data_IF_024329050017
#
_entry.id   IF_024329050017
#
_cell.length_a   1.000
_cell.length_b   1.000
_cell.length_c   1.000
_cell.angle_alpha   90.00
_cell.angle_beta   90.00
_cell.angle_gamma   90.00
#
_symmetry.space_group_name_H-M   'P 1'
#
loop_
_entity.id
_entity.type
_entity.pdbx_description
1 polymer ?
#
# COMPACT_ATOMS: atom_id res chain seq x y z
N UNK A 1 73.63 -21.05 -13.55
CA UNK A 1 72.97 -19.73 -13.06
C UNK A 1 71.86 -18.74 -13.69
N UNK A 2 70.98 -18.56 -13.75
CA UNK A 2 69.57 -17.96 -14.05
C UNK A 2 68.63 -18.31 -14.29
N UNK A 3 68.48 -17.56 -12.99
CA UNK A 3 66.90 -18.44 -12.47
C UNK A 3 65.74 -18.13 -12.81
N UNK A 4 64.76 -18.62 -13.05
CA UNK A 4 63.46 -19.09 -13.61
C UNK A 4 62.70 -18.25 -12.62
N UNK A 5 62.43 -16.75 -12.92
CA UNK A 5 61.55 -15.81 -12.34
C UNK A 5 59.93 -16.18 -12.39
N UNK A 6 59.47 -16.98 -11.09
CA UNK A 6 58.26 -17.19 -11.14
C UNK A 6 57.28 -16.11 -10.94
N UNK A 7 56.72 -15.38 -12.29
CA UNK A 7 55.86 -14.32 -12.39
C UNK A 7 54.92 -14.42 -11.29
N UNK A 8 55.00 -14.37 -9.79
CA UNK A 8 53.57 -13.74 -9.19
C UNK A 8 53.27 -11.64 -9.59
N UNK A 9 52.58 -11.50 -10.58
CA UNK A 9 51.87 -10.52 -10.82
C UNK A 9 50.98 -10.10 -10.45
N UNK A 10 50.36 -9.74 -9.50
CA UNK A 10 49.22 -9.33 -8.79
C UNK A 10 47.52 -9.45 -9.19
N UNK A 11 47.07 -10.38 -8.87
CA UNK A 11 45.41 -9.91 -8.92
C UNK A 11 45.19 -8.89 -8.84
N UNK A 12 44.06 -7.98 -9.71
CA UNK A 12 43.81 -6.90 -9.32
C UNK A 12 42.70 -7.08 -8.00
N UNK A 13 42.36 -6.11 -7.31
CA UNK A 13 41.30 -6.12 -6.54
C UNK A 13 39.77 -7.02 -7.08
N UNK A 14 39.73 -6.43 -8.38
CA UNK A 14 38.20 -6.39 -9.17
C UNK A 14 38.56 -8.22 -9.20
N UNK A 15 39.54 -8.34 -9.70
CA UNK A 15 39.55 -10.08 -10.09
C UNK A 15 39.37 -10.62 -8.78
N UNK A 16 40.42 -10.15 -7.57
CA UNK A 16 39.82 -10.88 -6.07
C UNK A 16 38.60 -11.01 -6.09
N UNK A 17 37.73 -9.95 -6.57
CA UNK A 17 36.37 -9.95 -6.08
C UNK A 17 35.17 -10.62 -6.68
N UNK A 18 35.87 -10.59 -8.46
CA UNK A 18 35.36 -11.37 -9.34
C UNK A 18 35.19 -13.21 -9.04
N UNK A 19 36.16 -13.38 -8.86
CA UNK A 19 36.83 -14.73 -8.26
C UNK A 19 35.95 -15.04 -6.41
N UNK A 20 35.89 -14.37 -6.11
CA UNK A 20 34.85 -15.33 -4.55
C UNK A 20 33.46 -14.47 -5.28
N UNK A 21 32.93 -14.08 -6.12
CA UNK A 21 31.64 -13.94 -6.53
C UNK A 21 31.61 -15.16 -7.72
N UNK A 22 32.03 -15.81 -7.84
CA UNK A 22 32.15 -16.96 -8.92
C UNK A 22 32.26 -18.46 -8.01
N UNK A 23 32.80 -17.82 -6.81
CA UNK A 23 33.02 -19.36 -5.86
C UNK A 23 32.27 -19.57 -4.69
N UNK A 24 30.97 -19.37 -4.77
CA UNK A 24 30.36 -19.37 -3.14
C UNK A 24 30.30 -20.57 -2.74
N UNK A 25 30.51 -21.62 -3.21
CA UNK A 25 30.04 -22.53 -2.60
C UNK A 25 31.76 -23.29 -2.04
N UNK A 26 32.89 -22.66 -1.98
CA UNK A 26 34.03 -22.46 -1.45
C UNK A 26 34.00 -21.83 0.14
N UNK A 27 33.66 -20.42 -0.73
CA UNK A 27 33.39 -19.48 0.72
C UNK A 27 32.54 -19.76 1.84
N UNK A 28 30.97 -20.58 1.33
CA UNK A 28 29.95 -21.09 2.49
C UNK A 28 30.51 -22.45 2.86
N UNK A 29 31.48 -23.22 2.43
CA UNK A 29 32.15 -23.91 3.45
C UNK A 29 33.09 -23.95 4.52
N UNK A 30 34.26 -22.83 3.93
CA UNK A 30 34.45 -22.08 5.33
C UNK A 30 34.20 -21.95 6.52
N UNK A 31 32.64 -20.71 5.64
CA UNK A 31 31.61 -20.26 6.64
C UNK A 31 31.32 -21.05 7.49
N UNK A 32 30.81 -22.16 7.29
CA UNK A 32 30.29 -23.88 7.60
C UNK A 32 31.23 -24.11 9.14
N UNK A 33 30.17 -24.40 10.10
CA UNK A 33 30.60 -23.75 11.55
C UNK A 33 31.85 -23.22 12.63
N UNK A 34 31.35 -21.77 11.53
CA UNK A 34 32.04 -20.53 12.21
C UNK A 34 30.42 -19.83 13.41
N UNK A 35 31.06 -19.38 14.22
CA UNK A 35 30.18 -18.17 14.92
C UNK A 35 30.11 -17.00 14.22
N UNK A 36 28.87 -16.72 14.25
CA UNK A 36 28.64 -15.07 14.41
C UNK A 36 29.59 -13.71 14.27
N UNK A 37 30.32 -14.57 15.31
CA UNK A 37 30.89 -13.46 16.46
C UNK A 37 32.48 -13.72 15.46
N UNK A 38 32.76 -14.86 15.11
CA UNK A 38 34.06 -15.07 14.15
C UNK A 38 34.23 -13.96 12.68
N UNK A 39 32.81 -14.30 12.28
CA UNK A 39 32.81 -13.44 11.27
C UNK A 39 32.96 -12.17 11.17
N UNK A 40 32.12 -11.61 12.71
CA UNK A 40 31.98 -10.35 12.68
C UNK A 40 33.94 -9.60 12.79
N UNK A 41 34.37 -10.51 13.25
CA UNK A 41 35.77 -10.31 13.88
C UNK A 41 36.90 -9.89 12.48
N UNK A 42 36.36 -10.69 11.29
CA UNK A 42 36.75 -10.64 10.00
C UNK A 42 36.00 -9.08 9.72
N UNK A 43 35.46 -8.39 9.95
CA UNK A 43 34.90 -6.95 9.67
C UNK A 43 33.40 -6.86 8.50
N UNK A 44 32.94 -8.27 8.81
CA UNK A 44 31.48 -8.48 7.88
C UNK A 44 30.72 -8.45 8.72
N UNK A 45 29.26 -7.42 8.37
CA UNK A 45 27.93 -6.48 8.69
C UNK A 45 27.37 -7.66 9.65
N UNK A 46 27.11 -7.51 10.25
CA UNK A 46 25.80 -8.62 11.08
C UNK A 46 25.20 -8.83 10.40
N UNK A 47 24.59 -8.03 9.36
CA UNK A 47 23.47 -9.04 8.61
C UNK A 47 24.06 -9.68 7.71
N UNK A 48 25.14 -9.27 6.92
CA UNK A 48 25.76 -10.27 6.13
C UNK A 48 26.18 -11.43 6.66
N UNK A 49 26.57 -11.34 7.90
CA UNK A 49 27.03 -12.71 8.62
C UNK A 49 25.77 -13.58 8.74
N UNK A 50 24.93 -12.95 9.28
CA UNK A 50 23.86 -13.89 9.23
C UNK A 50 23.18 -15.00 7.70
N UNK A 51 23.57 -13.82 6.88
CA UNK A 51 22.62 -14.06 5.70
C UNK A 51 23.98 -15.26 4.83
N UNK A 52 25.25 -15.34 5.20
CA UNK A 52 26.09 -16.14 5.09
C UNK A 52 26.02 -17.76 6.04
N UNK A 53 25.85 -17.42 6.98
CA UNK A 53 25.37 -18.44 7.93
C UNK A 53 24.29 -19.41 7.31
N UNK A 54 23.23 -18.71 7.81
CA UNK A 54 21.59 -19.29 6.80
C UNK A 54 22.01 -20.07 5.65
N UNK A 55 22.98 -19.50 4.54
CA UNK A 55 23.58 -20.52 3.27
C UNK A 55 24.08 -21.17 3.83
N UNK A 56 25.38 -20.93 4.55
CA UNK A 56 26.14 -22.04 4.98
C UNK A 56 25.91 -23.61 5.64
N UNK A 57 24.54 -23.41 6.96
CA UNK A 57 23.61 -24.29 7.05
C UNK A 57 23.03 -24.84 5.68
N UNK A 58 22.16 -23.88 4.94
CA UNK A 58 21.84 -24.42 3.91
C UNK A 58 22.17 -26.07 2.93
N UNK A 59 23.51 -25.32 2.67
CA UNK A 59 24.29 -26.25 1.19
C UNK A 59 25.48 -26.98 2.56
N UNK A 60 25.79 -26.92 3.60
CA UNK A 60 26.46 -27.92 4.15
C UNK A 60 26.30 -28.31 5.43
N UNK A 61 24.98 -27.81 5.77
CA UNK A 61 24.13 -28.43 7.04
C UNK A 61 23.70 -30.28 6.87
N UNK A 62 23.12 -30.53 7.98
CA UNK A 62 22.58 -31.19 7.76
C UNK A 62 21.32 -31.71 6.83
N UNK A 63 20.73 -32.63 6.41
CA UNK A 63 19.51 -32.85 5.78
C UNK A 63 19.40 -34.40 5.41
N UNK A 64 18.19 -34.57 5.27
CA UNK A 64 17.34 -35.64 4.76
C UNK A 64 17.45 -35.97 3.19
N UNK A 65 17.63 -34.69 2.49
CA UNK A 65 17.78 -34.30 1.04
C UNK A 65 19.49 -34.38 0.56
N UNK A 66 20.06 -35.03 1.10
CA UNK A 66 21.81 -35.11 1.11
C UNK A 66 22.10 -34.93 -0.84
N UNK A 67 21.16 -36.17 -1.36
CA UNK A 67 21.43 -35.89 -2.98
C UNK A 67 21.24 -34.72 -3.81
N UNK A 68 19.70 -34.09 -3.74
CA UNK A 68 19.64 -32.61 -3.60
C UNK A 68 20.64 -31.79 -3.35
N UNK A 69 20.94 -31.65 -2.33
CA UNK A 69 22.32 -30.88 -1.47
C UNK A 69 23.50 -31.03 -2.15
N UNK A 70 24.06 -32.17 -2.25
CA UNK A 70 24.99 -32.40 -2.98
C UNK A 70 25.02 -31.70 -4.65
N UNK A 71 24.16 -31.98 -5.42
CA UNK A 71 23.77 -31.57 -6.78
C UNK A 71 23.40 -29.91 -6.62
N UNK A 72 22.94 -29.27 -5.54
CA UNK A 72 23.23 -27.88 -5.13
C UNK A 72 24.19 -27.42 -4.99
N UNK A 73 25.36 -28.10 -4.33
CA UNK A 73 26.76 -27.21 -4.51
C UNK A 73 28.00 -27.94 -5.74
N UNK A 74 26.79 -28.11 -6.70
CA UNK A 74 27.74 -28.08 -8.20
C UNK A 74 27.30 -27.04 -9.04
N UNK A 75 26.33 -26.21 -8.38
CA UNK A 75 25.76 -24.88 -8.80
C UNK A 75 27.04 -23.87 -9.69
N UNK A 76 26.91 -23.23 -10.44
CA UNK A 76 27.70 -22.42 -11.18
C UNK A 76 26.95 -20.64 -10.77
N UNK A 77 26.32 -20.77 -10.22
CA UNK A 77 25.69 -19.14 -9.63
C UNK A 77 26.85 -18.70 -8.35
N UNK A 78 26.21 -17.41 -8.74
CA UNK A 78 27.21 -16.04 -7.63
C UNK A 78 25.92 -16.17 -5.99
N UNK A 79 26.90 -15.65 -5.13
CA UNK A 79 26.46 -15.39 -3.82
C UNK A 79 25.26 -14.63 -3.89
N UNK A 80 24.95 -13.73 -4.91
CA UNK A 80 24.23 -12.75 -5.03
C UNK A 80 22.57 -13.73 -5.23
N UNK A 81 23.26 -14.72 -6.07
CA UNK A 81 21.50 -15.49 -6.90
C UNK A 81 21.25 -16.82 -5.71
N UNK A 82 22.22 -17.17 -5.30
CA UNK A 82 21.99 -18.36 -3.92
C UNK A 82 21.70 -17.27 -2.65
N UNK A 83 21.45 -16.74 -2.36
CA UNK A 83 20.57 -15.55 -1.98
C UNK A 83 19.24 -15.28 -2.21
N UNK A 84 19.12 -14.81 -3.79
CA UNK A 84 17.78 -14.93 -4.61
C UNK A 84 16.94 -16.64 -4.23
N UNK A 85 17.63 -17.32 -4.72
CA UNK A 85 17.22 -19.06 -4.32
C UNK A 85 16.94 -18.82 -2.95
N UNK A 86 17.32 -18.86 -1.94
CA UNK A 86 16.45 -18.72 -0.66
C UNK A 86 15.64 -18.48 -0.08
N UNK A 87 15.46 -16.78 -1.09
CA UNK A 87 14.73 -15.93 -0.57
C UNK A 87 13.36 -16.66 -1.09
N UNK A 88 13.55 -17.48 -2.09
CA UNK A 88 11.96 -18.05 -2.94
C UNK A 88 11.98 -19.21 -2.40
N UNK A 89 13.08 -19.91 -2.03
CA UNK A 89 12.65 -21.22 -1.34
C UNK A 89 12.12 -21.16 0.14
N UNK A 90 12.18 -20.17 0.83
CA UNK A 90 11.56 -19.71 2.23
C UNK A 90 10.13 -19.63 1.68
N UNK A 91 9.22 -19.16 0.90
CA UNK A 91 8.31 -19.30 0.41
C UNK A 91 7.42 -20.57 0.46
N UNK A 92 8.04 -21.90 0.40
CA UNK A 92 7.28 -22.89 -0.05
C UNK A 92 6.71 -23.27 1.37
N UNK A 93 5.83 -24.29 1.40
CA UNK A 93 5.00 -24.47 2.53
C UNK A 93 5.83 -25.60 3.15
N UNK A 94 6.52 -26.79 2.19
CA UNK A 94 7.02 -28.26 3.27
C UNK A 94 8.71 -28.25 2.44
N UNK A 95 9.18 -28.95 3.31
CA UNK A 95 10.72 -29.13 3.21
C UNK A 95 11.29 -29.64 1.92
N UNK A 96 10.03 -30.95 1.23
CA UNK A 96 9.89 -31.58 0.58
C UNK A 96 10.17 -30.46 -0.88
N UNK A 97 8.78 -29.78 -0.71
CA UNK A 97 8.82 -28.30 -2.08
C UNK A 97 9.82 -27.32 -2.05
N UNK A 98 10.58 -27.11 -0.98
CA UNK A 98 11.05 -26.41 -0.63
C UNK A 98 13.13 -27.07 -1.40
N UNK A 99 13.50 -28.06 -1.16
CA UNK A 99 14.63 -29.08 -1.48
C UNK A 99 14.29 -29.23 -3.17
N UNK A 100 12.66 -29.44 -3.81
CA UNK A 100 12.42 -29.58 -5.07
C UNK A 100 12.55 -28.03 -5.73
N UNK A 101 12.55 -27.17 -5.37
CA UNK A 101 12.67 -26.00 -5.72
C UNK A 101 13.92 -25.35 -5.80
N UNK A 102 15.06 -25.49 -4.52
CA UNK A 102 16.32 -25.08 -4.64
C UNK A 102 17.20 -25.81 -5.26
N UNK A 103 16.76 -27.14 -5.63
CA UNK A 103 17.54 -28.26 -6.75
C UNK A 103 17.48 -27.83 -7.99
N UNK A 104 15.78 -27.00 -8.61
CA UNK A 104 15.48 -27.07 -9.51
C UNK A 104 16.74 -25.70 -9.58
N UNK A 105 16.20 -24.64 -9.10
CA UNK A 105 16.83 -23.31 -9.66
C UNK A 105 18.04 -23.33 -9.46
N UNK A 106 19.28 -23.92 -8.98
CA UNK A 106 20.52 -24.51 -8.25
C UNK A 106 20.58 -24.79 -9.84
N UNK A 107 20.02 -25.81 -10.83
CA UNK A 107 20.61 -26.47 -11.51
C UNK A 107 20.48 -25.59 -12.74
N UNK A 108 19.85 -24.44 -12.88
CA UNK A 108 19.03 -23.82 -14.01
C UNK A 108 19.92 -22.80 -14.19
N UNK A 109 20.22 -22.52 -15.81
CA UNK A 109 21.03 -21.16 -16.08
C UNK A 109 19.92 -20.47 -16.93
N UNK A 110 18.65 -20.59 -16.66
CA UNK A 110 17.33 -19.98 -16.95
C UNK A 110 17.08 -18.53 -15.61
N UNK A 111 16.60 -17.19 -16.17
CA UNK A 111 16.60 -16.44 -15.59
C UNK A 111 15.81 -17.02 -14.11
N UNK A 112 16.10 -16.81 -12.94
CA UNK A 112 15.91 -17.52 -11.76
C UNK A 112 14.26 -16.90 -11.22
N UNK A 113 14.37 -15.53 -11.49
CA UNK A 113 13.11 -14.86 -10.83
C UNK A 113 11.67 -15.69 -11.37
N UNK A 114 12.04 -15.54 -12.97
CA UNK A 114 10.98 -15.89 -13.72
C UNK A 114 10.66 -17.28 -13.39
N UNK A 115 11.53 -18.06 -13.64
CA UNK A 115 11.56 -19.71 -12.91
C UNK A 115 10.70 -20.23 -11.87
N UNK A 116 11.16 -19.70 -10.48
CA UNK A 116 10.46 -19.37 -9.18
C UNK A 116 9.25 -18.65 -9.13
N UNK A 117 8.80 -17.27 -9.89
CA UNK A 117 7.57 -17.03 -9.86
C UNK A 117 6.48 -18.06 -10.42
N UNK A 118 6.74 -18.59 -11.89
CA UNK A 118 5.95 -19.57 -12.42
C UNK A 118 6.04 -21.11 -11.47
N UNK A 119 7.16 -21.49 -10.76
CA UNK A 119 7.20 -22.16 -10.30
C UNK A 119 6.07 -22.20 -8.36
N UNK A 120 5.93 -20.68 -8.10
CA UNK A 120 5.02 -20.72 -7.07
C UNK A 120 3.83 -20.04 -7.89
N UNK A 121 3.70 -20.19 -8.69
CA UNK A 121 1.87 -19.55 -9.24
C UNK A 121 1.21 -20.95 -8.42
N UNK A 122 0.44 -19.98 -7.97
CA UNK A 122 -0.81 -21.14 -7.16
C UNK A 122 -0.87 -20.34 -5.97
N UNK A 123 -0.74 -18.72 -6.11
CA UNK A 123 -1.18 -17.46 -5.30
C UNK A 123 -1.99 -16.45 -5.93
N UNK A 124 -2.46 -15.59 -5.26
CA UNK A 124 -3.23 -14.64 -5.76
C UNK A 124 -1.80 -13.60 -6.59
N UNK A 125 -2.58 -13.07 -7.93
CA UNK A 125 -2.01 -12.09 -8.76
C UNK A 125 -2.57 -11.00 -8.78
N UNK A 126 -1.89 -9.61 -8.94
CA UNK A 126 -2.10 -8.92 -9.06
C UNK A 126 -2.37 -8.03 -10.46
N UNK A 127 -3.25 -7.13 -10.82
CA UNK A 127 -3.51 -6.51 -11.58
C UNK A 127 -3.51 -4.83 -11.34
N UNK A 128 -2.72 -3.63 -12.02
CA UNK A 128 -2.64 -2.59 -11.76
C UNK A 128 -2.81 -2.14 -12.90
N UNK A 129 -3.87 -0.90 -12.59
CA UNK A 129 -4.27 0.13 -13.48
C UNK A 129 -4.52 1.33 -13.42
N UNK A 130 -3.77 2.21 -14.01
CA UNK A 130 -3.35 3.89 -13.64
C UNK A 130 -4.13 4.76 -15.04
N UNK A 131 -4.71 5.45 -14.59
CA UNK A 131 -5.10 6.45 -15.34
C UNK A 131 -5.82 7.53 -14.81
N UNK A 132 -6.66 8.48 -15.28
CA UNK A 132 -7.35 9.53 -14.94
C UNK A 132 -8.19 9.66 -13.60
N UNK A 133 -8.07 10.39 -13.06
CA UNK A 133 -8.64 10.16 -11.39
C UNK A 133 -10.09 9.89 -11.45
N UNK A 134 -10.82 10.64 -12.48
CA UNK A 134 -12.61 10.44 -13.11
C UNK A 134 -12.17 9.17 -13.78
N UNK A 135 -11.81 8.38 -14.26
CA UNK A 135 -11.47 7.65 -14.51
C UNK A 135 -11.55 5.94 -13.98
N UNK A 136 -10.52 6.05 -13.00
CA UNK A 136 -10.38 5.24 -12.57
C UNK A 136 -11.08 5.34 -11.13
N UNK A 137 -12.35 5.83 -10.32
CA UNK A 137 -13.25 5.99 -9.37
C UNK A 137 -14.79 5.41 -10.36
N UNK A 138 -14.69 5.89 -12.21
CA UNK A 138 -15.97 4.82 -12.63
C UNK A 138 -14.94 3.78 -12.67
N UNK A 139 -14.13 3.28 -12.84
CA UNK A 139 -14.36 1.81 -12.85
C UNK A 139 -13.82 0.86 -11.30
N UNK A 140 -13.16 1.67 -9.97
CA UNK A 140 -14.25 1.43 -9.42
C UNK A 140 -15.89 0.97 -8.70
N UNK A 141 -16.11 2.34 -9.07
CA UNK A 141 -17.48 1.91 -8.98
C UNK A 141 -18.52 0.84 -9.28
N UNK A 142 -17.86 0.30 -11.05
CA UNK A 142 -18.44 -0.65 -11.45
C UNK A 142 -17.78 -2.07 -10.91
N UNK A 143 -17.02 -2.04 -10.62
CA UNK A 143 -15.94 -3.19 -9.68
C UNK A 143 -16.59 -3.41 -8.71
N UNK A 144 -17.70 -3.31 -8.06
CA UNK A 144 -18.76 -3.82 -6.68
C UNK A 144 -17.86 -4.69 -5.85
N UNK A 145 -18.58 -4.66 -4.32
CA UNK A 145 -17.53 -5.63 -3.74
C UNK A 145 -17.85 -6.88 -3.06
N UNK A 146 -19.04 -7.43 -3.87
CA UNK A 146 -20.07 -8.48 -3.45
C UNK A 146 -19.26 -9.59 -4.37
N UNK A 147 -18.95 -9.32 -6.02
CA UNK A 147 -18.66 -9.86 -7.20
C UNK A 147 -17.76 -9.44 -8.01
N UNK A 148 -16.43 -9.32 -7.24
CA UNK A 148 -15.41 -7.99 -8.09
C UNK A 148 -14.76 -8.61 -9.70
N UNK A 149 -14.43 -10.05 -9.66
CA UNK A 149 -13.90 -10.83 -10.36
C UNK A 149 -14.99 -11.21 -11.65
N UNK A 150 -16.31 -11.04 -11.23
CA UNK A 150 -17.18 -11.08 -12.37
C UNK A 150 -17.54 -9.87 -12.69
N UNK A 151 -17.68 -9.04 -12.10
CA UNK A 151 -17.55 -7.39 -13.15
C UNK A 151 -16.41 -7.37 -13.60
N UNK A 152 -15.67 -7.39 -13.50
CA UNK A 152 -14.14 -7.59 -14.24
C UNK A 152 -14.33 -8.15 -15.61
N UNK A 153 -14.57 -9.73 -15.12
CA UNK A 153 -15.01 -10.49 -16.48
C UNK A 153 -16.45 -9.91 -17.72
N UNK A 154 -17.44 -9.00 -16.93
CA UNK A 154 -17.88 -9.00 -18.10
C UNK A 154 -17.85 -7.32 -18.32
N UNK A 155 -16.65 -6.82 -17.90
CA UNK A 155 -16.10 -5.27 -18.41
C UNK A 155 -15.52 -5.58 -19.55
N UNK A 156 -14.26 -6.46 -19.31
CA UNK A 156 -13.59 -7.30 -20.44
C UNK A 156 -13.84 -7.94 -21.20
N UNK A 157 -14.69 -8.89 -21.11
CA UNK A 157 -14.95 -10.05 -21.79
C UNK A 157 -15.79 -10.13 -22.59
N UNK A 158 -17.14 -10.02 -21.68
CA UNK A 158 -18.26 -9.98 -22.52
C UNK A 158 -19.23 -8.51 -22.90
N UNK A 159 -18.57 -7.70 -22.92
CA UNK A 159 -18.61 -6.58 -24.26
C UNK A 159 -20.10 -6.16 -23.60
N UNK A 160 -20.18 -6.00 -22.32
CA UNK A 160 -21.83 -5.56 -21.57
C UNK A 160 -22.13 -5.19 -20.69
N UNK A 161 -21.20 -3.62 -20.06
CA UNK A 161 -21.81 -3.08 -19.13
C UNK A 161 -22.31 -1.56 -19.86
N UNK A 162 -23.95 -1.46 -19.46
CA UNK A 162 -24.17 0.49 -19.31
C UNK A 162 -23.78 0.56 -18.06
N UNK A 163 -22.41 1.73 -18.51
CA UNK A 163 -22.34 2.37 -17.18
C UNK A 163 -23.34 2.43 -16.49
N UNK A 164 -22.97 2.35 -15.04
CA UNK A 164 -24.05 2.65 -13.64
C UNK A 164 -24.03 4.31 -13.96
N UNK A 165 -24.77 5.16 -13.99
CA UNK A 165 -24.81 6.46 -13.72
C UNK A 165 -24.41 6.63 -12.38
N UNK A 166 -23.58 6.63 -11.39
CA UNK A 166 -23.00 6.52 -10.16
C UNK A 166 -23.71 8.44 -10.00
N UNK A 167 -24.44 8.46 -9.15
CA UNK A 167 -25.09 9.91 -8.38
C UNK A 167 -24.08 9.73 -7.73
N UNK A 168 -22.74 11.02 -7.95
CA UNK A 168 -21.93 11.42 -7.05
C UNK A 168 -21.98 12.54 -6.90
N UNK A 169 -21.61 12.97 -5.77
CA UNK A 169 -21.64 14.17 -5.36
C UNK A 169 -20.51 14.93 -5.40
N UNK A 170 -20.25 16.31 -5.94
CA UNK A 170 -19.14 16.91 -6.41
C UNK A 170 -19.60 18.49 -5.63
N UNK A 171 -18.29 18.66 -4.67
CA UNK A 171 -18.18 19.47 -3.87
C UNK A 171 -17.87 20.89 -4.40
N UNK A 172 -18.09 22.08 -3.98
CA UNK A 172 -17.72 23.18 -5.02
C UNK A 172 -17.97 24.47 -3.49
N UNK A 173 -16.91 24.95 -3.41
CA UNK A 173 -16.57 25.95 -2.60
C UNK A 173 -17.26 27.16 -3.12
N UNK A 174 -17.56 28.00 -2.30
CA UNK A 174 -18.39 29.38 -3.11
C UNK A 174 -17.17 30.60 -3.59
N UNK A 175 -16.16 30.14 -3.27
CA UNK A 175 -15.19 30.81 -4.03
C UNK A 175 -14.48 30.16 -5.44
N UNK A 176 -14.60 28.80 -5.50
CA UNK A 176 -14.37 28.00 -6.63
C UNK A 176 -15.68 28.18 -7.64
N UNK A 177 -16.91 28.76 -7.25
CA UNK A 177 -18.10 28.80 -8.12
C UNK A 177 -17.69 30.13 -8.62
N UNK A 178 -17.28 31.19 -7.87
CA UNK A 178 -17.61 32.23 -8.57
C UNK A 178 -16.37 32.48 -9.83
N UNK A 179 -15.16 31.52 -9.50
CA UNK A 179 -14.24 31.22 -10.42
C UNK A 179 -14.57 30.49 -11.48
N UNK A 180 -15.63 29.72 -11.69
CA UNK A 180 -16.01 28.68 -12.78
C UNK A 180 -17.30 29.90 -13.35
N UNK A 181 -18.17 30.43 -12.53
CA UNK A 181 -19.13 31.63 -13.51
C UNK A 181 -18.58 32.02 -14.08
N UNK A 182 -17.37 32.85 -13.88
CA UNK A 182 -16.68 34.06 -14.35
C UNK A 182 -15.91 33.39 -15.42
N UNK A 183 -15.84 32.05 -15.95
CA UNK A 183 -14.80 31.45 -17.04
C UNK A 183 -13.89 31.02 -17.07
N UNK A 184 -13.02 31.09 -15.80
CA UNK A 184 -11.84 30.41 -14.86
C UNK A 184 -11.87 28.93 -14.67
N UNK A 185 -13.07 28.33 -15.18
CA UNK A 185 -13.32 26.68 -15.05
C UNK A 185 -12.09 25.66 -15.31
N UNK A 186 -11.69 25.96 -16.60
CA UNK A 186 -10.32 25.49 -16.69
C UNK A 186 -9.28 24.85 -15.45
N UNK A 187 -8.89 26.14 -15.06
CA UNK A 187 -7.98 26.31 -13.69
C UNK A 187 -8.73 25.40 -12.01
N UNK A 188 -9.92 25.20 -12.25
CA UNK A 188 -10.49 24.71 -11.28
C UNK A 188 -10.61 23.41 -11.30
N UNK A 189 -9.77 22.86 -10.54
CA UNK A 189 -10.10 21.38 -9.48
C UNK A 189 -10.82 21.33 -8.93
N UNK A 190 -11.61 20.47 -9.07
CA UNK A 190 -12.71 20.22 -7.82
C UNK A 190 -13.30 18.75 -7.60
N UNK A 191 -13.34 18.47 -6.09
CA UNK A 191 -13.53 17.14 -5.32
C UNK A 191 -14.84 16.11 -5.66
N UNK A 192 -15.06 15.21 -5.48
CA UNK A 192 -16.51 14.26 -5.80
C UNK A 192 -15.93 12.97 -4.91
N UNK A 193 -17.66 12.62 -3.91
CA UNK A 193 -17.33 11.79 -2.94
C UNK A 193 -17.29 10.36 -3.22
N UNK A 194 -16.85 10.41 -4.16
CA UNK A 194 -16.23 9.21 -4.82
C UNK A 194 -14.38 8.96 -4.58
N UNK A 195 -13.67 10.39 -4.37
CA UNK A 195 -12.81 10.46 -4.64
C UNK A 195 -11.72 10.78 -5.26
N UNK A 196 -12.73 11.29 -7.04
CA UNK A 196 -12.07 11.67 -8.15
C UNK A 196 -11.59 13.09 -8.04
N UNK A 197 -10.77 14.01 -8.54
CA UNK A 197 -10.89 14.90 -8.81
C UNK A 197 -11.29 15.13 -10.85
N UNK A 198 -12.11 16.98 -10.52
CA UNK A 198 -12.08 16.73 -11.87
C UNK A 198 -11.90 18.49 -11.79
N UNK A 199 -12.11 19.11 -13.26
CA UNK A 199 -12.12 20.40 -13.67
C UNK A 199 -13.18 21.05 -13.83
N UNK A 200 -13.49 22.17 -13.13
CA UNK A 200 -14.89 23.33 -13.52
C UNK A 200 -15.03 22.84 -14.79
N UNK A 201 -14.77 22.96 -16.10
CA UNK A 201 -14.63 22.89 -16.91
C UNK A 201 -15.59 21.42 -17.60
N UNK A 202 -14.44 20.36 -17.12
CA UNK A 202 -14.92 19.12 -17.28
C UNK A 202 -16.87 18.63 -16.53
N UNK A 203 -16.87 19.32 -15.63
CA UNK A 203 -17.86 19.46 -14.72
C UNK A 203 -19.20 20.23 -15.64
N UNK A 204 -18.67 21.22 -15.98
CA UNK A 204 -19.94 21.69 -17.14
C UNK A 204 -20.19 21.17 -17.97
N UNK A 205 -19.22 19.90 -18.74
CA UNK A 205 -19.65 19.55 -19.60
C UNK A 205 -20.55 18.08 -19.30
N UNK A 206 -19.98 17.41 -17.60
CA UNK A 206 -20.74 16.68 -17.48
C UNK A 206 -22.20 16.50 -16.96
N UNK A 207 -22.08 17.67 -16.73
CA UNK A 207 -23.69 18.31 -16.08
C UNK A 207 -24.58 18.60 -16.97
N UNK A 208 -24.44 18.44 -18.08
CA UNK A 208 -25.46 18.58 -19.35
C UNK A 208 -25.83 17.20 -20.02
N UNK A 209 -25.42 15.85 -19.05
CA UNK A 209 -25.56 14.67 -19.35
C UNK A 209 -25.91 13.85 -18.74
N UNK A 210 -26.80 13.68 -17.66
CA UNK A 210 -27.43 13.30 -16.79
C UNK A 210 -26.90 13.39 -14.78
N UNK A 211 -27.35 13.55 -14.87
CA UNK A 211 -27.75 13.34 -12.85
C UNK A 211 -26.44 13.35 -12.09
N UNK A 212 -25.95 14.77 -11.44
CA UNK A 212 -25.25 14.69 -10.40
C UNK A 212 -25.79 15.49 -9.17
N UNK A 213 -25.20 15.43 -8.06
CA UNK A 213 -25.99 16.15 -7.00
C UNK A 213 -24.67 17.42 -6.88
N UNK A 214 -24.77 18.84 -6.40
CA UNK A 214 -24.00 19.97 -6.19
C UNK A 214 -24.92 20.22 -4.93
N UNK A 215 -23.13 20.05 -3.95
CA UNK A 215 -23.36 20.65 -2.29
C UNK A 215 -22.21 21.98 -2.07
N UNK A 216 -22.86 22.94 -2.32
CA UNK A 216 -22.30 24.09 -2.02
C UNK A 216 -21.54 24.28 -0.41
N UNK A 217 -20.61 24.50 0.17
CA UNK A 217 -19.88 24.87 1.45
C UNK A 217 -19.73 26.23 1.64
N UNK A 218 -19.96 26.80 2.23
CA UNK A 218 -19.09 27.99 2.46
C UNK A 218 -17.97 28.08 3.61
N UNK A 219 -17.42 28.61 2.98
CA UNK A 219 -15.74 28.59 3.67
C UNK A 219 -15.52 29.27 5.11
N UNK A 220 -16.69 29.88 6.01
CA UNK A 220 -16.19 30.05 6.64
C UNK A 220 -17.75 29.04 7.87
N UNK A 221 -18.65 28.90 7.66
CA UNK A 221 -19.89 28.21 8.18
C UNK A 221 -20.29 27.06 8.07
N UNK A 222 -19.25 26.45 7.05
CA UNK A 222 -19.38 24.91 6.69
C UNK A 222 -21.38 24.46 6.05
N UNK A 223 -21.70 23.05 6.37
CA UNK A 223 -23.08 23.37 5.39
C UNK A 223 -24.34 22.84 6.64
N UNK A 224 -25.32 23.18 6.28
CA UNK A 224 -26.48 23.59 6.95
C UNK A 224 -26.84 22.60 7.88
N UNK A 225 -27.18 22.84 9.44
CA UNK A 225 -27.34 22.41 10.56
C UNK A 225 -28.52 22.09 10.92
N UNK A 226 -29.23 21.03 11.13
CA UNK A 226 -30.44 20.41 12.12
C UNK A 226 -30.07 20.28 13.48
N UNK A 227 -30.75 21.35 14.01
CA UNK A 227 -30.72 21.28 16.06
C UNK A 227 -30.90 19.71 16.69
N UNK A 228 -30.40 19.50 17.44
CA UNK A 228 -30.32 18.01 18.21
C UNK A 228 -31.80 17.20 18.41
N UNK A 229 -32.39 16.55 17.37
CA UNK A 229 -33.50 15.99 17.42
C UNK A 229 -33.89 14.11 17.21
N UNK A 230 -32.29 13.95 16.80
CA UNK A 230 -31.96 12.36 16.75
C UNK A 230 -30.51 11.75 17.36
N UNK A 231 -30.33 10.82 17.27
CA UNK A 231 -28.94 10.35 17.67
C UNK A 231 -28.49 9.92 15.91
N UNK A 232 -29.01 9.57 15.50
CA UNK A 232 -28.57 9.41 13.75
C UNK A 232 -28.72 10.69 13.00
N UNK A 233 -27.48 10.75 12.21
CA UNK A 233 -27.63 12.11 10.95
C UNK A 233 -28.95 11.04 9.85
N UNK A 234 -29.00 12.61 10.17
CA UNK A 234 -30.56 11.62 8.20
C UNK A 234 -29.33 12.30 6.80
N UNK A 235 -30.31 11.70 6.12
CA UNK A 235 -29.77 10.98 4.98
C UNK A 235 -28.70 12.70 4.31
N UNK A 236 -29.78 13.95 4.44
CA UNK A 236 -28.88 15.33 4.36
C UNK A 236 -27.78 15.42 4.92
N UNK A 237 -27.29 15.10 5.94
CA UNK A 237 -26.42 15.62 7.18
C UNK A 237 -25.02 14.34 6.81
N UNK A 238 -25.36 13.11 6.61
CA UNK A 238 -24.79 12.05 5.75
C UNK A 238 -23.93 12.49 4.89
N UNK A 239 -24.70 13.10 3.88
CA UNK A 239 -24.60 13.31 2.18
C UNK A 239 -23.13 15.25 2.37
N UNK A 240 -24.04 15.51 3.29
CA UNK A 240 -23.40 17.11 3.86
C UNK A 240 -21.52 16.45 4.35
N UNK A 241 -21.61 15.44 5.59
CA UNK A 241 -20.32 15.21 5.91
C UNK A 241 -19.11 14.57 5.01
N UNK A 242 -19.92 13.67 4.57
CA UNK A 242 -19.09 13.32 3.00
C UNK A 242 -18.78 14.17 2.48
N UNK A 243 -19.59 15.22 1.85
CA UNK A 243 -18.99 16.22 1.02
C UNK A 243 -17.77 17.36 1.70
N UNK A 244 -18.16 17.58 2.99
CA UNK A 244 -17.20 18.03 4.08
C UNK A 244 -15.55 17.14 3.76
N UNK A 245 -15.73 16.10 3.91
CA UNK A 245 -14.72 15.21 3.94
C UNK A 245 -14.94 13.75 2.88
N UNK A 246 -14.32 14.27 1.89
CA UNK A 246 -14.27 13.19 0.85
C UNK A 246 -13.31 12.17 0.94
N UNK A 247 -13.05 11.96 1.95
CA UNK A 247 -11.90 10.31 2.55
C UNK A 247 -12.27 10.82 4.22
N UNK A 248 -11.81 9.77 4.70
CA UNK A 248 -11.59 9.86 6.42
C UNK A 248 -10.77 10.37 6.79
N UNK A 249 -10.83 11.69 7.61
CA UNK A 249 -10.14 12.78 8.20
C UNK A 249 -8.77 12.47 8.93
N UNK A 250 -8.90 11.05 9.24
CA UNK A 250 -7.71 10.76 9.84
C UNK A 250 -6.35 10.69 9.17
N UNK A 251 -5.02 10.62 9.62
CA UNK A 251 -3.61 11.16 9.35
C UNK A 251 -3.60 10.36 8.17
N UNK A 252 -3.23 10.24 6.85
CA UNK A 252 -2.67 9.42 6.15
C UNK A 252 -3.81 8.62 5.83
N UNK A 253 -5.00 8.32 6.32
CA UNK A 253 -6.36 7.90 5.24
C UNK A 253 -7.02 7.86 4.56
N UNK A 254 -6.58 7.20 3.39
CA UNK A 254 -7.98 7.72 2.46
C UNK A 254 -8.98 6.57 2.11
N UNK A 255 -9.36 6.16 2.82
CA UNK A 255 -11.06 5.28 3.10
C UNK A 255 -11.80 6.37 2.54
N UNK A 256 -12.91 5.96 1.29
CA UNK A 256 -13.70 7.24 0.91
C UNK A 256 -14.60 7.05 2.05
N UNK A 257 -15.28 8.29 1.35
CA UNK A 257 -16.24 8.64 2.52
C UNK A 257 -17.89 8.20 2.17
N UNK A 258 -18.31 7.56 1.05
CA UNK A 258 -19.47 6.86 1.24
C UNK A 258 -19.71 5.52 1.78
N UNK A 259 -18.35 4.88 2.42
CA UNK A 259 -17.74 3.47 2.93
C UNK A 259 -17.72 4.08 4.25
N UNK A 260 -17.58 5.27 4.68
CA UNK A 260 -17.00 5.66 6.41
C UNK A 260 -18.89 6.16 6.80
N UNK A 261 -18.82 5.74 8.43
CA UNK A 261 -19.54 6.11 8.79
C UNK A 261 -19.73 7.56 9.54
N UNK A 262 -20.84 8.02 9.93
CA UNK A 262 -21.09 9.57 10.72
C UNK A 262 -20.37 9.41 11.80
N UNK A 263 -19.54 10.25 12.22
CA UNK A 263 -18.92 10.51 13.46
C UNK A 263 -18.97 11.86 14.09
N UNK A 264 -19.27 11.85 15.85
CA UNK A 264 -19.73 12.83 16.20
C UNK A 264 -18.25 13.19 17.06
N UNK A 265 -17.75 14.44 16.45
CA UNK A 265 -16.86 14.77 17.33
C UNK A 265 -16.53 15.11 18.69
N UNK A 266 -17.72 15.39 19.40
CA UNK A 266 -18.03 15.56 20.66
C UNK A 266 -19.53 14.53 20.73
N UNK A 267 -18.82 13.34 21.46
CA UNK A 267 -19.89 11.83 21.24
C UNK A 267 -21.45 12.35 21.74
N UNK A 268 -21.99 11.75 21.28
CA UNK A 268 -23.53 11.78 21.65
C UNK A 268 -23.52 11.27 22.99
N UNK A 269 -23.41 10.48 23.52
CA UNK A 269 -23.05 9.85 24.86
C UNK A 269 -22.42 10.76 25.90
N UNK A 270 -21.92 11.59 25.77
CA UNK A 270 -21.58 13.25 26.16
C UNK A 270 -21.91 14.13 25.85
N UNK A 271 -23.30 14.30 25.32
CA UNK A 271 -24.05 15.69 25.25
C UNK A 271 -23.77 16.12 24.02
N UNK A 272 -23.19 15.84 22.55
CA UNK A 272 -22.67 16.68 21.84
C UNK A 272 -24.23 15.96 20.83
N UNK A 273 -24.39 16.99 19.51
CA UNK A 273 -25.43 17.58 18.80
C UNK A 273 -25.12 16.59 17.58
N UNK A 274 -26.72 16.05 17.02
CA UNK A 274 -26.25 15.53 15.91
C UNK A 274 -26.18 17.05 14.65
N UNK A 275 -25.36 17.58 14.71
CA UNK A 275 -25.71 19.28 13.58
C UNK A 275 -24.16 19.02 12.65
N UNK A 276 -24.18 19.34 11.49
CA UNK A 276 -22.85 19.42 10.57
C UNK A 276 -21.41 20.04 11.38
N UNK A 277 -21.66 21.14 12.23
CA UNK A 277 -20.98 21.34 12.87
C UNK A 277 -20.42 20.44 13.81
N UNK A 278 -20.74 19.26 14.53
CA UNK A 278 -20.18 18.25 15.29
C UNK A 278 -20.35 17.10 14.69
N UNK A 279 -20.39 16.78 13.15
CA UNK A 279 -20.50 16.15 12.18
C UNK A 279 -19.17 15.40 11.66
N UNK A 280 -18.94 14.45 11.17
CA UNK A 280 -17.63 13.97 9.60
C UNK A 280 -18.30 12.89 9.49
N UNK A 281 -17.28 12.48 8.50
CA UNK A 281 -17.60 11.06 8.37
C UNK A 281 -15.40 10.37 9.00
N UNK A 282 -15.99 8.85 9.34
CA UNK A 282 -14.63 8.08 9.87
C UNK A 282 -14.89 7.03 9.05
N UNK A 283 -14.01 6.26 8.45
CA UNK A 283 -14.06 4.72 8.26
C UNK A 283 -14.14 4.19 9.75
N UNK A 284 -14.68 2.92 9.25
CA UNK A 284 -14.82 1.75 10.39
C UNK A 284 -13.92 1.61 11.42
N UNK A 285 -12.75 1.16 11.34
CA UNK A 285 -11.47 1.46 11.83
C UNK A 285 -11.49 2.75 12.69
N UNK A 286 -10.92 3.55 11.98
CA UNK A 286 -10.95 4.95 12.71
C UNK A 286 -11.95 5.54 13.82
N UNK A 287 -13.32 5.50 13.13
CA UNK A 287 -14.47 5.16 14.09
C UNK A 287 -14.29 4.81 15.51
N UNK A 288 -14.07 3.46 15.20
CA UNK A 288 -14.07 3.23 16.40
C UNK A 288 -12.14 2.86 17.18
N UNK A 289 -11.47 3.42 16.96
CA UNK A 289 -10.34 3.93 17.83
C UNK A 289 -9.97 5.22 18.44
N UNK A 290 -11.25 6.17 17.91
CA UNK A 290 -11.38 7.51 18.30
C UNK A 290 -11.24 7.64 19.57
N UNK A 291 -10.24 8.79 20.00
CA UNK A 291 -10.93 9.01 21.46
C UNK A 291 -12.01 9.94 22.04
N UNK A 292 -12.77 9.25 22.04
CA UNK A 292 -14.23 10.12 22.39
C UNK A 292 -14.24 10.79 23.31
N UNK A 293 -13.75 10.01 24.51
CA UNK A 293 -13.84 10.63 26.16
C UNK A 293 -12.89 11.77 26.08
N UNK A 294 -13.20 13.09 26.42
CA UNK A 294 -12.30 14.22 26.80
C UNK A 294 -11.75 14.23 28.19
N UNK A 295 -12.44 12.83 28.54
CA UNK A 295 -11.62 12.92 30.17
C UNK A 295 -10.74 11.36 30.23
N UNK A 296 -10.96 10.92 28.97
CA UNK A 296 -10.02 9.51 29.40
C UNK A 296 -8.28 9.63 29.04
N UNK A 297 -7.57 9.44 29.30
CA UNK A 297 -6.18 9.12 28.93
C UNK A 297 -6.32 9.36 27.27
N UNK A 298 -5.56 10.20 26.61
CA UNK A 298 -5.63 9.77 25.57
C UNK A 298 -4.59 8.69 24.77
N UNK A 299 -5.32 7.98 23.83
CA UNK A 299 -3.96 6.76 23.25
C UNK A 299 -3.85 6.82 21.59
N UNK A 300 -5.14 7.40 20.74
CA UNK A 300 -5.14 6.94 19.62
C UNK A 300 -4.77 8.63 18.74
N UNK A 301 -5.09 9.46 19.77
CA UNK A 301 -6.04 10.69 19.42
C UNK A 301 -7.57 10.83 18.70
N UNK A 302 -7.98 12.46 18.16
CA UNK A 302 -9.23 12.24 17.89
C UNK A 302 -9.58 13.13 17.14
N UNK A 303 -10.21 12.70 16.06
CA UNK A 303 -11.10 13.50 14.92
C UNK A 303 -11.61 15.04 15.78
N UNK A 304 -10.76 16.09 15.06
CA UNK A 304 -11.43 18.00 15.74
C UNK A 304 -11.49 18.81 14.79
N UNK A 305 -12.16 19.62 14.68
CA UNK A 305 -12.39 20.72 13.95
C UNK A 305 -11.90 22.14 14.57
N UNK A 306 -10.71 22.05 13.56
CA UNK A 306 -10.03 23.68 13.33
C UNK A 306 -10.18 24.13 12.38
N UNK A 307 -11.04 25.59 12.57
CA UNK A 307 -10.64 26.39 11.47
C UNK A 307 -11.56 25.86 10.41
N UNK A 308 -12.26 25.43 10.59
CA UNK A 308 -13.70 25.02 9.84
C UNK A 308 -13.32 23.31 9.04
N UNK A 309 -12.07 22.52 9.67
CA UNK A 309 -11.49 21.75 8.62
C UNK A 309 -12.13 20.77 9.78
N UNK A 310 -12.07 19.32 9.42
CA UNK A 310 -11.74 18.28 10.36
C UNK A 310 -9.81 17.67 9.95
N UNK A 311 -9.87 18.16 11.59
CA UNK A 311 -8.27 17.28 11.52
C UNK A 311 -7.83 15.99 12.24
N UNK A 312 -7.19 15.08 11.99
CA UNK A 312 -6.80 14.50 13.02
C UNK A 312 -5.98 14.99 14.37
N UNK A 313 -6.84 14.96 15.49
CA UNK A 313 -5.41 15.67 16.67
C UNK A 313 -4.23 14.29 17.60
N UNK A 314 -3.29 14.05 17.33
CA UNK A 314 -2.86 12.68 17.87
C UNK A 314 -2.84 13.14 19.09
N UNK A 315 -2.21 12.37 19.93
CA UNK A 315 -3.00 12.19 21.28
C UNK A 315 -1.49 13.24 22.54
N UNK A 316 -0.73 13.34 21.54
CA UNK A 316 0.33 14.06 22.31
C UNK A 316 0.33 15.73 21.94
N UNK A 317 -0.16 15.71 20.55
CA UNK A 317 -0.68 17.65 20.69
C UNK A 317 -1.48 18.21 21.61
N UNK A 318 -1.25 19.11 22.04
CA UNK A 318 -2.72 20.32 22.60
C UNK A 318 -3.39 20.48 21.01
N UNK A 319 -5.00 20.84 21.50
CA UNK A 319 -5.44 21.61 20.85
C UNK A 319 -5.18 22.53 19.98
N UNK A 320 -5.14 23.26 19.01
CA UNK A 320 -4.33 24.76 18.40
C UNK A 320 -5.67 25.58 19.26
N UNK A 321 -5.04 26.79 19.28
CA UNK A 321 -5.39 27.82 20.33
C UNK A 321 -6.29 28.64 18.92
#
# INVERSE_FOLDING_TARGET
>A
MGGRWLNLAGMTRLQDYARQLTSPMELLGEVFGLAETDLRRLGISRQESRELLLLADAYFGPTSFTRRQRTCRETKHCLTTLKLIEKYVSRTKTKRDAWALRAELCATSRDIDKLARTRLKGGPSTLSITGDSDFIADLHSTIGEDSPLEAVDRIFFRGGATRPVASTNIIIHLDELDKILSGGGEEVTLQMTNGAEISGAKLVEKKLAEVGLITLIHPFEGPVNLYRTSRFASEKQRLMAAAENPSCPWAECNYPADKCQVHHLQAWKHGGETNMDNLTIACPYHNGVNDDDPHAPPVRGRLHRHRGRIEWLPPWASPPS
#
